data_IF_699875940918
#
_entry.id   IF_699875940918
#
_cell.length_a   1.000
_cell.length_b   1.000
_cell.length_c   1.000
_cell.angle_alpha   90.00
_cell.angle_beta   90.00
_cell.angle_gamma   90.00
#
_symmetry.space_group_name_H-M   'P 1'
#
loop_
_entity.id
_entity.type
_entity.pdbx_description
1 polymer ?
#
# COMPACT_ATOMS: atom_id res chain seq x y z
N UNK A 1 7.69 -17.02 -2.17
CA UNK A 1 7.79 -15.52 -1.64
C UNK A 1 7.44 -14.62 -2.38
N UNK A 2 6.40 -14.11 -1.86
CA UNK A 2 5.48 -13.64 -3.28
C UNK A 2 4.96 -11.74 -2.69
N UNK A 3 4.84 -10.82 -3.77
CA UNK A 3 4.71 -9.15 -3.81
C UNK A 3 4.10 -8.73 -2.25
N UNK A 4 3.41 -9.40 -1.28
CA UNK A 4 2.83 -8.95 -0.49
C UNK A 4 4.01 -8.83 0.75
N UNK A 5 5.09 -10.24 0.98
CA UNK A 5 5.87 -10.36 1.73
C UNK A 5 7.21 -9.53 0.94
N UNK A 6 7.49 -9.01 0.11
CA UNK A 6 8.27 -8.42 -0.46
C UNK A 6 7.87 -6.70 0.19
N UNK A 7 6.82 -6.03 -0.16
CA UNK A 7 5.85 -4.83 0.50
C UNK A 7 5.61 -5.34 1.89
N UNK A 8 5.83 -5.91 2.56
CA UNK A 8 5.99 -5.94 4.17
C UNK A 8 7.34 -6.03 4.95
N UNK A 9 8.40 -6.46 4.04
CA UNK A 9 9.80 -6.36 4.16
C UNK A 9 10.38 -4.97 4.43
N UNK A 10 9.55 -4.06 3.03
CA UNK A 10 9.72 -3.18 2.79
C UNK A 10 9.25 -1.75 3.61
N UNK A 11 8.71 -1.98 4.66
CA UNK A 11 7.98 -1.58 5.84
C UNK A 11 8.97 -1.60 7.49
N UNK A 12 9.61 -2.70 7.89
CA UNK A 12 10.39 -3.52 8.38
C UNK A 12 11.64 -2.48 8.20
N UNK A 13 11.95 -2.60 6.93
CA UNK A 13 13.60 -1.80 6.65
C UNK A 13 13.15 -0.61 6.49
N UNK A 14 12.16 0.27 6.48
CA UNK A 14 12.30 1.61 6.32
C UNK A 14 11.81 2.68 7.44
N UNK A 15 12.47 3.08 8.56
CA UNK A 15 12.75 2.98 10.02
C UNK A 15 11.57 4.33 10.00
N UNK A 16 11.28 5.37 8.81
CA UNK A 16 10.63 6.76 8.99
C UNK A 16 9.11 5.82 8.70
N UNK A 17 8.85 4.53 7.95
CA UNK A 17 7.22 4.42 7.84
C UNK A 17 6.98 3.55 9.09
N UNK A 18 7.44 2.90 10.75
CA UNK A 18 7.09 2.68 11.81
C UNK A 18 5.88 2.44 11.87
N UNK A 19 5.78 3.76 12.81
CA UNK A 19 4.13 3.71 12.98
C UNK A 19 2.70 4.14 12.45
N UNK A 20 3.45 4.80 10.85
CA UNK A 20 2.98 5.40 9.88
C UNK A 20 1.94 4.33 8.95
N UNK A 21 2.89 2.97 9.09
CA UNK A 21 2.46 1.76 8.04
C UNK A 21 1.55 0.76 8.66
N UNK A 22 1.23 1.43 9.84
CA UNK A 22 0.44 0.53 10.72
C UNK A 22 -0.97 -0.44 9.44
N UNK A 23 -1.71 0.72 9.21
CA UNK A 23 -3.06 0.38 8.34
C UNK A 23 -2.40 -0.39 7.01
N UNK A 24 -1.10 -0.47 6.58
CA UNK A 24 -0.62 -0.56 5.68
C UNK A 24 0.06 -2.34 5.66
N UNK A 25 0.45 -2.36 6.82
CA UNK A 25 0.39 -3.53 7.51
C UNK A 25 -1.12 -4.52 7.79
N UNK A 26 -1.65 -4.24 8.18
CA UNK A 26 -2.89 -4.94 8.33
C UNK A 26 -3.79 -5.06 7.26
N UNK A 27 -3.45 -4.52 6.26
CA UNK A 27 -4.21 -4.39 4.91
C UNK A 27 -3.38 -5.94 4.03
N UNK A 28 -1.99 -5.29 4.03
CA UNK A 28 -0.82 -6.60 3.82
C UNK A 28 -1.53 -7.99 4.07
N UNK A 29 -1.73 -8.12 6.00
CA UNK A 29 -1.80 -9.39 6.09
C UNK A 29 -3.25 -9.81 5.67
N UNK A 30 -4.42 -8.82 5.67
CA UNK A 30 -5.57 -9.28 5.32
C UNK A 30 -5.67 -9.99 3.99
N UNK A 31 -5.01 -9.68 3.12
CA UNK A 31 -4.27 -9.93 1.43
C UNK A 31 -3.86 -11.10 1.95
N UNK A 32 -2.86 -11.52 2.51
CA UNK A 32 -2.41 -12.80 2.89
C UNK A 32 -3.33 -13.84 3.17
N UNK A 33 -4.34 -13.33 4.10
CA UNK A 33 -5.19 -14.75 4.37
C UNK A 33 -5.75 -15.22 3.28
N UNK A 34 -6.63 -13.54 2.80
CA UNK A 34 -7.31 -13.39 1.49
C UNK A 34 -7.21 -14.62 0.42
N UNK A 35 -5.79 -14.68 0.13
CA UNK A 35 -5.07 -15.06 -0.78
C UNK A 35 -4.84 -16.82 -0.35
N UNK A 36 -4.72 -17.45 0.81
CA UNK A 36 -4.72 -18.02 1.17
C UNK A 36 -5.44 -19.26 1.31
N UNK A 37 -7.24 -18.44 1.77
CA UNK A 37 -8.03 -18.91 1.78
C UNK A 37 -8.95 -19.18 0.63
N UNK A 38 -8.43 -18.35 -0.59
CA UNK A 38 -9.28 -18.30 -2.06
C UNK A 38 -8.81 -19.81 -2.89
N UNK A 39 -7.01 -20.12 -2.57
CA UNK A 39 -6.19 -21.04 -2.98
C UNK A 39 -6.85 -22.03 -2.58
N UNK A 40 -7.41 -22.31 -1.04
CA UNK A 40 -7.61 -23.24 -0.30
C UNK A 40 -9.50 -23.73 -0.96
N UNK A 41 -9.85 -22.74 -1.83
CA UNK A 41 -11.36 -22.92 -1.75
C UNK A 41 -11.79 -23.39 -3.40
N UNK A 42 -10.83 -22.52 -4.07
CA UNK A 42 -10.64 -22.19 -5.65
C UNK A 42 -9.68 -23.39 -6.07
N UNK A 43 -8.79 -23.59 -5.70
CA UNK A 43 -7.26 -24.00 -6.40
C UNK A 43 -6.37 -23.21 -7.22
N UNK A 44 -7.05 -22.17 -7.67
CA UNK A 44 -6.07 -21.32 -8.10
C UNK A 44 -6.13 -20.02 -7.54
N UNK A 45 -5.09 -19.29 -8.09
CA UNK A 45 -4.87 -17.67 -8.05
C UNK A 45 -5.35 -16.41 -8.07
N UNK A 46 -5.94 -15.62 -7.37
CA UNK A 46 -6.71 -14.81 -6.99
C UNK A 46 -6.61 -14.24 -8.70
N UNK A 47 -8.02 -13.71 -9.04
CA UNK A 47 -7.50 -12.52 -10.39
C UNK A 47 -7.25 -11.27 -10.13
N UNK A 48 -7.01 -10.84 -8.84
CA UNK A 48 -6.12 -9.18 -9.18
C UNK A 48 -4.26 -9.92 -8.69
N UNK A 49 -4.16 -10.95 -8.57
CA UNK A 49 -2.68 -11.08 -8.47
C UNK A 49 -2.55 -11.90 -9.83
N UNK A 50 -3.20 -12.76 -10.24
CA UNK A 50 -3.20 -12.88 -12.21
C UNK A 50 -3.41 -12.23 -13.45
N UNK A 51 -4.53 -11.03 -12.90
CA UNK A 51 -4.86 -9.78 -14.07
C UNK A 51 -3.64 -8.94 -13.40
N UNK A 52 -3.05 -8.51 -12.66
CA UNK A 52 -2.24 -7.53 -12.55
C UNK A 52 -1.32 -6.89 -13.23
N UNK A 53 -1.94 -6.09 -13.94
CA UNK A 53 -0.11 -5.35 -14.97
C UNK A 53 0.20 -3.78 -14.53
N UNK A 54 1.31 -3.17 -14.61
CA UNK A 54 1.66 -1.96 -14.69
C UNK A 54 1.03 -1.26 -15.24
N UNK A 55 0.05 0.01 -14.81
CA UNK A 55 -0.57 1.25 -15.28
C UNK A 55 0.86 2.30 -16.20
N UNK A 56 1.03 2.01 -17.23
CA UNK A 56 2.40 3.31 -17.23
C UNK A 56 1.73 4.24 -18.02
N UNK A 57 -0.40 5.12 -17.86
CA UNK A 57 -0.26 6.30 -17.73
C UNK A 57 -1.00 6.69 -16.37
N UNK A 58 -0.16 5.85 -15.23
CA UNK A 58 -0.39 6.42 -14.07
C UNK A 58 0.44 7.32 -14.07
N UNK A 59 0.01 8.62 -13.87
CA UNK A 59 1.01 9.68 -13.44
C UNK A 59 0.36 10.20 -11.62
N UNK A 60 1.53 9.98 -11.11
CA UNK A 60 1.24 9.76 -9.84
C UNK A 60 1.15 11.82 -9.66
N UNK A 61 0.21 12.07 -9.07
CA UNK A 61 -0.25 13.52 -8.95
C UNK A 61 1.00 14.14 -7.80
N UNK A 62 1.62 15.19 -8.22
CA UNK A 62 2.72 16.22 -7.39
C UNK A 62 1.75 16.45 -6.36
N UNK A 63 2.02 16.02 -5.10
CA UNK A 63 1.32 17.18 -4.10
C UNK A 63 1.76 17.89 -4.08
N UNK A 64 0.94 19.52 -4.62
CA UNK A 64 0.73 20.22 -4.66
C UNK A 64 1.05 20.97 -3.25
N UNK A 65 2.30 21.60 -2.81
CA UNK A 65 1.90 22.40 -1.80
C UNK A 65 1.22 23.18 -1.69
N UNK A 66 0.43 22.87 -0.33
CA UNK A 66 -0.74 24.06 0.13
C UNK A 66 -0.11 24.82 0.84
N UNK A 67 0.49 26.12 0.24
CA UNK A 67 0.94 27.26 1.27
C UNK A 67 -0.35 28.01 1.86
N UNK A 68 -0.54 27.75 3.22
CA UNK A 68 -1.05 28.33 3.60
C UNK A 68 -0.37 29.47 4.76
N UNK A 69 -0.31 30.10 4.22
CA UNK A 69 0.47 31.25 4.79
C UNK A 69 -0.62 31.65 5.68
N UNK A 70 -0.36 31.95 7.30
CA UNK A 70 -1.30 32.05 8.14
C UNK A 70 -0.44 33.51 8.67
N UNK A 71 -0.03 34.22 8.16
CA UNK A 71 0.83 35.22 8.96
C UNK A 71 -0.27 36.56 8.19
N UNK A 72 -1.30 36.56 8.96
CA UNK A 72 -1.92 37.79 8.63
C UNK A 72 -3.26 36.95 9.99
N UNK A 73 -3.47 37.48 10.97
CA UNK A 73 -4.49 37.56 12.30
C UNK A 73 -3.81 38.36 13.32
N UNK A 74 -3.56 39.07 13.95
CA UNK A 74 -3.06 39.84 15.21
C UNK A 74 -3.51 41.30 14.96
N UNK A 75 -5.00 41.20 15.08
CA UNK A 75 -5.26 43.00 15.94
C UNK A 75 -5.98 42.78 16.81
#
# INVERSE_FOLDING_TARGET
>A
LDRFHLAQDVVDRVPQLGPRAAYFRQAVRDRLIEHKQYIETHGEDRPEITGWRWDPSFKAESPRATSTSTEGDNV
#
